data_IF_902824863551
#
_entry.id   IF_902824863551
#
_cell.length_a   1.000
_cell.length_b   1.000
_cell.length_c   1.000
_cell.angle_alpha   90.00
_cell.angle_beta   90.00
_cell.angle_gamma   90.00
#
_symmetry.space_group_name_H-M   'P 1'
#
loop_
_entity.id
_entity.type
_entity.pdbx_description
1 polymer ?
#
# COMPACT_ATOMS: atom_id res chain seq x y z
N UNK A 1 0.43 47.18 25.51
CA UNK A 1 -0.29 46.40 24.37
C UNK A 1 -0.80 45.32 24.88
N UNK A 2 -1.99 45.32 24.67
CA UNK A 2 -2.88 44.02 24.94
C UNK A 2 -1.83 42.37 24.00
N UNK A 3 -1.86 41.76 25.27
CA UNK A 3 -1.16 40.76 24.55
C UNK A 3 -1.95 39.30 24.01
N UNK A 4 -2.42 39.46 22.49
CA UNK A 4 -3.43 38.58 21.92
C UNK A 4 -2.83 36.97 22.06
N UNK A 5 -3.42 36.24 22.76
CA UNK A 5 -3.32 34.85 23.05
C UNK A 5 -4.11 34.08 21.89
N UNK A 6 -3.56 33.43 20.88
CA UNK A 6 -4.27 32.32 20.28
C UNK A 6 -4.28 30.83 20.39
N UNK A 7 -5.34 31.02 21.86
CA UNK A 7 -5.38 29.13 21.84
C UNK A 7 -5.74 28.29 21.01
N UNK A 8 -5.08 27.39 20.80
CA UNK A 8 -5.27 26.44 19.25
C UNK A 8 -4.80 24.85 20.38
N UNK A 9 -6.31 23.84 20.22
CA UNK A 9 -6.19 22.41 20.63
C UNK A 9 -5.73 21.80 20.15
N UNK A 10 -4.71 20.64 20.33
CA UNK A 10 -4.25 19.84 19.58
C UNK A 10 -4.49 18.64 20.10
N UNK A 11 -5.06 17.40 19.06
CA UNK A 11 -5.72 16.50 19.67
C UNK A 11 -4.40 15.53 19.70
N UNK A 12 -4.14 14.64 20.58
CA UNK A 12 -2.81 14.00 21.04
C UNK A 12 -3.38 12.23 21.21
N UNK A 13 -4.27 11.85 20.77
CA UNK A 13 -4.65 10.68 20.55
C UNK A 13 -4.34 9.90 19.16
N UNK A 14 -3.88 8.75 19.32
CA UNK A 14 -3.50 8.08 17.96
C UNK A 14 -4.52 7.77 17.66
N UNK A 15 -4.80 8.06 15.86
CA UNK A 15 -5.16 7.58 14.80
C UNK A 15 -5.28 6.60 13.95
N UNK A 16 -6.21 6.05 13.78
CA UNK A 16 -6.03 4.68 12.90
C UNK A 16 -6.28 5.40 11.41
N UNK A 17 -5.95 5.30 10.06
CA UNK A 17 -5.98 5.69 9.04
C UNK A 17 -6.15 4.82 8.34
N UNK A 18 -6.91 4.43 7.47
CA UNK A 18 -7.03 3.02 6.66
C UNK A 18 -7.04 3.66 5.37
N UNK A 19 -6.20 3.00 4.56
CA UNK A 19 -5.96 3.38 2.81
C UNK A 19 -6.24 2.07 2.17
N UNK A 20 -7.09 2.06 1.33
CA UNK A 20 -7.82 1.16 -0.04
C UNK A 20 -7.67 1.55 -1.20
N UNK A 21 -7.02 0.97 -1.93
CA UNK A 21 -6.54 0.65 -3.39
C UNK A 21 -6.72 -0.29 -4.09
N UNK A 22 -7.63 -0.73 -4.21
CA UNK A 22 -8.59 -1.69 -5.60
C UNK A 22 -8.99 -0.89 -6.81
N UNK A 23 -8.64 -2.03 -7.75
CA UNK A 23 -9.77 -1.78 -9.18
C UNK A 23 -8.75 -0.64 -9.85
N UNK A 24 -9.35 -0.04 -10.41
CA UNK A 24 -8.78 1.28 -10.86
C UNK A 24 -7.79 2.21 -10.52
N UNK A 25 -7.69 1.81 -9.05
CA UNK A 25 -6.91 2.66 -8.49
C UNK A 25 -5.78 1.74 -8.04
N UNK A 26 -5.43 0.39 -8.20
CA UNK A 26 -4.40 -0.27 -7.57
C UNK A 26 -3.06 0.09 -8.07
N UNK A 27 -2.04 -0.01 -7.10
CA UNK A 27 -0.76 -0.07 -7.88
C UNK A 27 -0.04 -0.53 -8.63
N UNK A 28 0.83 0.03 -9.70
CA UNK A 28 1.37 -0.51 -10.67
C UNK A 28 2.83 -0.58 -9.93
N UNK A 29 3.16 -2.41 -9.84
CA UNK A 29 5.10 -2.54 -9.52
C UNK A 29 6.05 -2.81 -10.41
N UNK A 30 6.59 -2.69 -10.08
CA UNK A 30 8.06 -2.94 -10.63
C UNK A 30 7.90 -3.79 -12.16
N UNK A 31 7.01 -4.98 -11.60
CA UNK A 31 7.34 -6.32 -13.06
C UNK A 31 6.11 -5.58 -13.63
N UNK A 32 4.99 -4.42 -13.57
CA UNK A 32 4.13 -4.01 -14.26
C UNK A 32 2.84 -4.85 -13.94
N UNK A 33 2.56 -5.27 -12.44
CA UNK A 33 1.75 -6.04 -12.04
C UNK A 33 0.96 -4.94 -11.05
N UNK A 34 -0.32 -5.00 -11.35
CA UNK A 34 -1.33 -4.12 -10.57
C UNK A 34 -1.80 -4.93 -9.36
N UNK A 35 -1.79 -4.40 -8.27
CA UNK A 35 -1.46 -4.65 -6.97
C UNK A 35 -2.17 -3.99 -5.79
N UNK A 36 -3.25 -4.55 -5.55
CA UNK A 36 -4.74 -4.24 -4.52
C UNK A 36 -4.17 -3.88 -3.30
N UNK A 37 -3.98 -2.91 -2.66
CA UNK A 37 -3.11 -3.01 -1.70
C UNK A 37 -4.15 -2.32 -0.22
N UNK A 38 -4.40 -2.95 0.60
CA UNK A 38 -5.07 -2.22 2.01
C UNK A 38 -4.31 -2.06 3.11
N UNK A 39 -3.72 -1.27 3.80
CA UNK A 39 -3.21 -0.65 4.99
C UNK A 39 -3.66 0.20 5.75
N UNK A 40 -3.34 0.13 7.42
CA UNK A 40 -3.83 0.93 7.95
C UNK A 40 -2.34 1.57 8.72
N UNK A 41 -2.80 2.51 8.90
CA UNK A 41 -1.60 3.86 9.65
C UNK A 41 -1.98 4.27 10.87
N UNK A 42 -1.35 4.02 11.79
CA UNK A 42 -1.49 4.59 13.26
C UNK A 42 -0.41 5.97 13.18
N UNK A 43 -1.02 7.56 13.46
CA UNK A 43 -0.69 8.10 13.28
C UNK A 43 -1.05 8.86 14.85
N UNK A 44 -0.20 10.07 15.18
CA UNK A 44 -0.50 10.52 16.44
C UNK A 44 0.44 11.73 16.40
N UNK A 45 0.17 12.93 17.29
CA UNK A 45 1.11 14.19 17.28
C UNK A 45 2.12 13.62 18.02
N UNK A 46 3.25 13.87 17.43
CA UNK A 46 4.69 13.64 18.54
C UNK A 46 4.47 14.32 19.46
N UNK A 47 4.54 13.65 21.05
CA UNK A 47 4.53 14.73 22.09
C UNK A 47 5.77 15.25 22.68
N UNK A 48 6.41 15.97 21.29
CA UNK A 48 7.28 17.56 21.88
C UNK A 48 6.35 18.08 21.85
N UNK A 49 7.08 19.48 22.34
CA UNK A 49 6.71 21.18 22.50
C UNK A 49 6.75 21.04 20.57
N UNK A 50 7.95 21.13 20.40
CA UNK A 50 8.08 21.70 19.20
C UNK A 50 7.11 20.66 17.83
N UNK A 51 6.80 19.62 17.86
CA UNK A 51 5.94 19.05 17.17
C UNK A 51 4.69 19.18 17.34
N UNK A 52 4.30 19.54 18.82
CA UNK A 52 2.94 20.03 19.10
C UNK A 52 2.33 21.52 18.39
N UNK A 53 3.73 22.68 18.53
CA UNK A 53 3.95 24.09 18.44
C UNK A 53 3.47 23.94 16.49
N UNK A 54 4.47 22.80 16.33
CA UNK A 54 4.16 22.53 14.09
C UNK A 54 2.56 22.12 13.76
N UNK A 55 2.12 21.06 14.58
CA UNK A 55 1.17 20.52 14.19
C UNK A 55 -0.32 21.19 14.76
N UNK A 56 -0.15 22.39 15.80
CA UNK A 56 -1.00 23.47 15.77
C UNK A 56 -0.82 24.68 14.91
N UNK A 57 0.04 24.87 14.21
CA UNK A 57 0.09 25.99 13.16
C UNK A 57 -0.01 25.55 11.79
N UNK A 58 -0.07 23.99 10.89
CA UNK A 58 0.08 23.46 10.24
C UNK A 58 -1.61 22.77 10.12
N UNK A 59 -2.10 22.45 11.21
CA UNK A 59 -3.34 21.48 11.35
C UNK A 59 -4.38 21.84 11.99
N UNK A 60 -4.09 22.27 12.78
CA UNK A 60 -4.89 23.18 13.99
C UNK A 60 -5.52 21.99 14.52
N UNK A 61 -7.22 22.77 14.88
CA UNK A 61 -8.23 21.78 15.03
C UNK A 61 -8.71 20.55 14.48
N UNK A 62 -7.87 20.91 13.18
CA UNK A 62 -8.30 19.28 12.33
C UNK A 62 -7.78 17.92 12.88
N UNK A 63 -6.37 18.09 14.44
CA UNK A 63 -5.80 16.78 14.82
C UNK A 63 -6.81 16.22 15.61
N UNK A 64 -8.82 17.31 16.01
CA UNK A 64 -9.37 16.61 17.05
C UNK A 64 -10.70 16.13 16.00
N UNK A 65 -10.19 16.41 14.81
CA UNK A 65 -11.25 15.83 14.19
C UNK A 65 -10.77 14.87 13.01
N UNK A 66 -11.00 13.01 13.41
CA UNK A 66 -9.99 12.39 12.43
C UNK A 66 -10.33 12.15 10.77
N UNK A 67 -11.32 12.52 10.93
CA UNK A 67 -11.77 12.09 8.94
C UNK A 67 -10.71 13.83 8.63
N UNK A 68 -11.09 14.66 8.72
CA UNK A 68 -10.34 16.05 8.48
C UNK A 68 -9.00 15.59 7.90
N UNK A 69 -8.12 15.06 9.35
CA UNK A 69 -6.90 14.55 9.47
C UNK A 69 -6.84 13.87 8.21
N UNK A 70 -7.49 12.56 8.16
CA UNK A 70 -7.31 11.54 7.14
C UNK A 70 -7.05 12.16 5.78
N UNK A 71 -8.11 12.94 5.38
CA UNK A 71 -8.23 14.05 4.41
C UNK A 71 -7.08 14.69 3.89
N UNK A 72 -6.45 15.29 4.93
CA UNK A 72 -4.57 15.83 4.69
C UNK A 72 -3.75 14.55 4.48
N UNK A 73 -3.85 13.96 5.11
CA UNK A 73 -2.59 12.92 4.88
C UNK A 73 -3.17 12.05 4.18
N UNK A 74 -4.18 11.43 4.47
CA UNK A 74 -4.59 10.29 3.14
C UNK A 74 -3.36 10.48 1.71
N UNK A 75 -3.18 11.37 1.38
CA UNK A 75 -2.65 11.47 -0.27
C UNK A 75 -1.17 11.26 0.04
N UNK A 76 -0.76 11.37 1.16
CA UNK A 76 0.77 11.17 1.43
C UNK A 76 1.08 9.90 2.27
N UNK A 77 0.22 8.92 2.28
CA UNK A 77 0.21 7.54 2.50
C UNK A 77 0.11 6.86 0.75
N UNK A 78 -1.05 7.10 0.64
CA UNK A 78 -1.16 6.71 -0.99
C UNK A 78 0.53 6.39 -1.68
N UNK A 79 0.85 8.26 -1.91
CA UNK A 79 2.12 8.63 -2.49
C UNK A 79 3.12 7.76 -1.80
N UNK A 80 3.28 7.46 -0.54
CA UNK A 80 4.32 6.71 -0.38
C UNK A 80 4.09 5.38 -0.74
N UNK A 81 2.72 4.25 -0.44
CA UNK A 81 2.69 3.04 -0.68
C UNK A 81 2.78 2.92 -1.97
N UNK A 82 2.40 3.72 -3.62
CA UNK A 82 2.48 3.32 -4.60
C UNK A 82 4.50 3.78 -4.98
N UNK A 83 4.71 4.47 -4.52
CA UNK A 83 6.67 4.84 -4.55
C UNK A 83 7.53 3.85 -4.46
N UNK A 84 7.02 3.12 -3.23
CA UNK A 84 7.45 1.48 -2.90
C UNK A 84 7.20 0.46 -3.48
N UNK A 85 5.91 0.33 -3.98
CA UNK A 85 5.45 -0.73 -4.61
C UNK A 85 5.88 -0.04 -6.17
N UNK A 86 6.33 0.48 -7.30
CA UNK A 86 7.03 0.56 -7.78
C UNK A 86 8.47 0.16 -7.85
N UNK A 87 8.75 0.30 -6.83
CA UNK A 87 10.32 -0.27 -6.71
C UNK A 87 10.51 -1.88 -6.07
N UNK A 88 9.27 -2.61 -6.12
CA UNK A 88 9.14 -3.59 -5.77
C UNK A 88 8.68 -4.91 -6.83
N UNK A 89 8.89 -5.77 -6.88
CA UNK A 89 7.66 -6.75 -8.10
C UNK A 89 6.85 -7.03 -6.62
N UNK A 90 5.36 -7.57 -7.31
CA UNK A 90 5.00 -8.38 -6.48
C UNK A 90 4.66 -9.43 -5.74
N UNK A 91 5.61 -10.14 -6.48
CA UNK A 91 6.18 -11.77 -5.53
C UNK A 91 6.83 -10.87 -4.26
N UNK A 92 7.92 -10.03 -4.38
CA UNK A 92 9.13 -9.52 -3.65
C UNK A 92 8.19 -8.91 -2.36
N UNK A 93 7.10 -8.05 -2.98
CA UNK A 93 6.26 -7.58 -1.81
C UNK A 93 5.57 -8.65 -1.08
N UNK A 94 4.84 -9.50 -1.73
CA UNK A 94 4.46 -10.73 -1.22
C UNK A 94 5.46 -11.34 0.07
N UNK A 95 6.54 -11.89 -0.56
CA UNK A 95 7.75 -12.50 0.43
C UNK A 95 8.55 -11.58 1.10
N UNK A 96 8.56 -10.71 1.11
CA UNK A 96 9.07 -9.30 2.26
C UNK A 96 8.33 -8.73 2.70
N UNK A 97 7.25 -8.60 2.99
CA UNK A 97 6.04 -7.72 3.70
C UNK A 97 6.96 -6.68 4.45
N UNK A 98 7.79 -7.43 5.62
CA UNK A 98 8.32 -6.11 6.58
C UNK A 98 8.83 -5.65 6.08
N UNK A 99 9.30 -5.58 4.79
CA UNK A 99 11.08 -4.92 4.54
C UNK A 99 10.42 -4.11 3.54
N UNK A 100 8.66 -4.09 2.80
CA UNK A 100 7.92 -3.01 2.31
C UNK A 100 7.37 -2.19 3.35
N UNK A 101 6.74 -3.12 4.27
CA UNK A 101 6.25 -1.88 5.59
C UNK A 101 7.04 -0.94 6.30
N UNK A 102 8.18 -1.36 6.15
CA UNK A 102 9.22 -0.74 6.89
C UNK A 102 10.29 0.59 5.27
N UNK A 103 9.94 -0.01 4.37
CA UNK A 103 10.08 0.99 3.52
C UNK A 103 8.53 2.24 3.12
N UNK A 104 7.70 1.68 3.60
CA UNK A 104 6.86 2.74 3.79
C UNK A 104 6.82 3.59 4.94
N UNK A 105 6.92 3.13 5.53
CA UNK A 105 6.83 3.65 6.80
C UNK A 105 8.24 4.85 6.93
N UNK A 106 9.28 4.08 6.53
CA UNK A 106 10.44 5.67 6.55
C UNK A 106 9.88 6.69 5.55
N UNK A 107 9.29 6.03 4.14
CA UNK A 107 8.59 7.06 3.14
C UNK A 107 7.76 8.23 3.52
N UNK A 108 6.71 7.38 4.59
CA UNK A 108 5.78 7.90 5.09
C UNK A 108 6.18 8.93 6.06
N UNK A 109 6.99 8.51 6.87
CA UNK A 109 7.41 9.40 7.84
C UNK A 109 8.24 10.32 7.88
N UNK A 110 8.96 10.68 6.79
CA UNK A 110 9.44 12.05 6.01
C UNK A 110 8.64 12.75 5.47
N UNK A 111 7.53 12.33 4.76
CA UNK A 111 6.45 12.95 4.06
C UNK A 111 5.60 14.09 5.15
N UNK A 112 5.69 13.02 6.47
CA UNK A 112 4.33 13.99 7.49
C UNK A 112 5.21 14.66 8.71
N UNK A 113 6.77 14.54 8.30
CA UNK A 113 7.93 14.77 9.99
C UNK A 113 7.09 16.53 9.62
N UNK A 114 7.14 17.16 8.64
CA UNK A 114 6.67 18.87 8.61
C UNK A 114 5.32 19.26 8.84
N UNK A 115 4.53 18.33 9.41
CA UNK A 115 3.35 18.34 10.23
C UNK A 115 3.17 18.21 11.60
N UNK A 116 4.10 18.12 12.11
CA UNK A 116 4.11 17.30 13.36
C UNK A 116 3.87 16.11 14.32
N UNK A 117 3.41 15.44 13.06
CA UNK A 117 2.69 13.67 13.02
C UNK A 117 3.98 12.96 13.08
N UNK A 118 3.57 12.11 14.24
CA UNK A 118 4.61 11.10 14.03
C UNK A 118 3.79 9.92 13.79
N UNK A 119 4.23 8.89 13.02
CA UNK A 119 3.96 7.35 12.64
C UNK A 119 4.04 6.40 13.93
N UNK A 120 3.34 5.89 14.23
CA UNK A 120 3.62 4.92 15.24
C UNK A 120 3.61 3.58 14.48
N UNK A 121 2.98 3.22 13.94
CA UNK A 121 2.63 1.54 12.94
C UNK A 121 2.08 1.41 11.17
N UNK A 122 2.55 0.80 11.09
CA UNK A 122 2.09 0.51 9.87
C UNK A 122 1.41 -0.69 9.38
N UNK A 123 0.37 -1.46 8.98
CA UNK A 123 -0.49 -2.52 9.09
C UNK A 123 -0.76 -2.73 7.58
N UNK A 124 0.13 -4.16 7.06
CA UNK A 124 -0.21 -4.23 5.91
C UNK A 124 -1.69 -5.38 5.76
N UNK A 125 -2.95 -5.31 5.80
CA UNK A 125 -4.19 -5.67 5.96
C UNK A 125 -4.19 -6.62 4.93
N UNK A 126 -4.10 -6.12 3.54
CA UNK A 126 -4.50 -6.86 2.42
C UNK A 126 -3.42 -6.48 1.10
N UNK A 127 -3.16 -7.38 0.69
CA UNK A 127 -2.23 -7.44 -0.54
C UNK A 127 -2.42 -8.34 -1.56
N UNK A 128 -3.23 -8.27 -2.71
CA UNK A 128 -3.79 -9.05 -3.51
C UNK A 128 -2.98 -8.44 -5.00
N UNK A 129 -3.23 -9.53 -5.65
CA UNK A 129 -3.48 -9.23 -7.67
C UNK A 129 -4.35 -8.97 -8.01
N UNK A 130 -4.80 -7.47 -8.50
CA UNK A 130 -6.28 -6.91 -9.36
C UNK A 130 -6.44 -7.81 -10.26
N UNK A 131 -7.68 -8.05 -10.21
CA UNK A 131 -8.21 -9.24 -11.60
C UNK A 131 -7.84 -8.18 -12.97
N UNK A 132 -7.94 -9.62 -14.01
CA UNK A 132 -7.78 -9.62 -15.16
C UNK A 132 -8.33 -7.99 -15.65
N UNK A 133 -9.44 -7.91 -15.59
CA UNK A 133 -10.56 -7.05 -15.97
C UNK A 133 -10.04 -5.47 -15.87
N UNK A 134 -8.88 -5.37 -15.16
CA UNK A 134 -8.76 -4.32 -14.27
C UNK A 134 -7.43 -3.21 -15.14
N UNK A 135 -7.28 -4.05 -15.93
CA UNK A 135 -6.21 -3.99 -16.69
C UNK A 135 -6.23 -3.21 -17.97
N UNK A 136 -5.89 -2.31 -18.62
CA UNK A 136 -6.01 -1.74 -19.92
C UNK A 136 -5.63 -1.92 -21.01
N UNK A 137 -5.54 -3.19 -21.83
CA UNK A 137 -4.98 -3.63 -23.05
C UNK A 137 -4.48 -2.71 -24.12
N UNK A 138 -5.50 -1.08 -23.90
CA UNK A 138 -4.80 0.00 -24.63
C UNK A 138 -3.20 0.87 -24.11
N UNK A 139 -3.27 0.90 -23.02
CA UNK A 139 -2.25 1.06 -21.77
C UNK A 139 -0.92 0.52 -22.26
N UNK A 140 0.09 0.85 -22.31
CA UNK A 140 1.54 -0.01 -22.41
C UNK A 140 1.83 -0.67 -21.40
N UNK A 141 1.42 0.13 -19.89
CA UNK A 141 2.00 -0.52 -19.09
C UNK A 141 1.17 -1.62 -18.67
N UNK A 142 0.13 -1.55 -18.66
CA UNK A 142 -1.45 -2.53 -18.20
C UNK A 142 -0.64 -3.81 -19.58
N UNK A 143 -0.44 -3.02 -20.78
CA UNK A 143 -0.65 -4.49 -21.71
C UNK A 143 0.57 -5.16 -21.06
N UNK A 144 2.01 -5.18 -21.33
CA UNK A 144 2.87 -5.66 -20.61
C UNK A 144 2.76 -6.37 -19.10
N UNK A 145 2.08 -5.43 -17.87
CA UNK A 145 1.36 -6.90 -17.12
C UNK A 145 0.23 -7.92 -17.40
N UNK A 146 -0.14 -7.83 -18.39
CA UNK A 146 -1.45 -8.59 -19.11
C UNK A 146 -0.49 -9.81 -19.29
N UNK A 147 0.52 -9.25 -20.29
CA UNK A 147 1.15 -10.38 -21.08
C UNK A 147 1.89 -11.50 -20.35
N UNK A 148 2.74 -10.81 -18.73
CA UNK A 148 3.25 -11.51 -17.74
C UNK A 148 2.20 -12.49 -17.53
N UNK A 149 1.03 -12.09 -16.63
CA UNK A 149 -0.14 -12.69 -16.70
C UNK A 149 -0.70 -13.83 -17.11
N UNK A 150 -0.68 -13.49 -18.53
CA UNK A 150 -0.95 -14.72 -19.81
C UNK A 150 0.25 -15.92 -20.02
N UNK A 151 1.60 -15.46 -19.67
CA UNK A 151 2.77 -16.24 -19.77
C UNK A 151 2.79 -16.94 -18.98
N UNK A 152 2.32 -16.63 -17.51
CA UNK A 152 2.39 -17.35 -16.14
C UNK A 152 1.62 -18.25 -16.38
N UNK A 153 0.40 -17.56 -16.12
CA UNK A 153 -1.06 -18.68 -16.30
C UNK A 153 -1.33 -20.26 -17.85
N UNK A 154 0.08 -19.27 -18.46
CA UNK A 154 -0.67 -20.68 -19.49
C UNK A 154 1.33 -21.85 -19.11
N UNK A 155 2.42 -21.01 -18.81
CA UNK A 155 3.09 -21.96 -18.50
C UNK A 155 2.91 -23.22 -16.66
N UNK A 156 1.46 -22.23 -15.93
CA UNK A 156 1.19 -23.02 -15.51
C UNK A 156 -0.17 -24.43 -15.85
N UNK A 157 -0.42 -23.87 -16.79
CA UNK A 157 -1.56 -25.11 -17.04
C UNK A 157 -0.67 -26.12 -17.59
N UNK A 158 0.39 -26.05 -18.67
CA UNK A 158 1.58 -26.55 -19.08
C UNK A 158 1.67 -27.43 -18.28
N UNK A 159 2.56 -26.68 -16.99
CA UNK A 159 2.80 -27.75 -15.77
C UNK A 159 1.73 -28.93 -15.18
N UNK A 160 0.58 -28.51 -15.48
CA UNK A 160 -0.83 -28.86 -14.63
C UNK A 160 -1.40 -30.01 -15.27
N UNK A 161 -1.22 -29.82 -17.27
CA UNK A 161 -1.51 -30.79 -18.29
C UNK A 161 -0.25 -31.67 -18.12
N UNK A 162 1.16 -31.50 -17.62
CA UNK A 162 1.79 -32.76 -17.87
C UNK A 162 2.33 -33.33 -16.47
N UNK A 163 1.69 -33.15 -15.70
CA UNK A 163 1.66 -33.71 -14.57
C UNK A 163 0.75 -34.72 -14.49
N UNK A 164 -0.85 -34.27 -15.01
CA UNK A 164 -1.82 -34.94 -15.49
C UNK A 164 -2.11 -36.40 -16.26
N UNK A 165 -0.93 -35.79 -17.12
CA UNK A 165 -0.65 -36.77 -18.32
C UNK A 165 0.33 -38.16 -17.49
N UNK A 166 1.34 -37.49 -16.77
CA UNK A 166 1.90 -38.39 -16.00
C UNK A 166 1.67 -39.03 -15.38
N UNK A 167 0.42 -38.53 -14.25
CA UNK A 167 -0.19 -39.35 -13.73
C UNK A 167 -1.58 -40.71 -13.97
N UNK A 168 -1.55 -40.24 -15.13
CA UNK A 168 -2.16 -41.21 -16.13
C UNK A 168 -1.51 -42.41 -16.69
N UNK A 169 -0.38 -41.79 -16.91
CA UNK A 169 0.40 -42.97 -17.53
C UNK A 169 0.89 -43.73 -16.14
N UNK A 170 0.98 -43.37 -15.21
CA UNK A 170 1.40 -44.84 -14.02
C UNK A 170 0.15 -44.98 -13.49
N UNK A 171 -1.14 -44.60 -13.55
CA UNK A 171 -2.36 -45.31 -13.40
C UNK A 171 -2.39 -46.45 -14.38
N UNK A 172 -2.00 -46.22 -15.54
CA UNK A 172 -2.81 -47.70 -16.47
C UNK A 172 -1.91 -48.57 -16.04
N UNK A 173 -1.98 -49.89 -15.74
CA UNK A 173 -1.92 -50.96 -15.63
C UNK A 173 -1.31 -51.61 -16.97
N UNK A 174 -0.13 -51.83 -16.93
CA UNK A 174 0.42 -52.56 -18.45
C UNK A 174 -0.14 -53.69 -18.67
N UNK A 175 -1.15 -54.03 -19.83
CA UNK A 175 -2.02 -54.94 -20.18
C UNK A 175 -0.92 -55.70 -21.39
N UNK A 176 -0.54 -56.54 -20.43
CA UNK A 176 0.01 -57.74 -21.13
C UNK A 176 -1.21 -58.39 -22.45
#
# INVERSE_FOLDING_TARGET
>A
MPIIHNITSVGMKTLCIEVQRNGSKSFITKNRMRAEVTAEFYVRVAPTTEAVSIAAQTLGNRTLEPDHLKELVQGRFVDGLGVVAAKMSLDEIQENRSEYIKNVAAHVEEAIKHTGLELETVSLTSLNQAPVGVFDPSNTFDAEGLTQITEFTQSRKKKRNDIELSLIHISEPTRL
#
